data_IF_423745355477
#
_entry.id   IF_423745355477
#
_cell.length_a   1.000
_cell.length_b   1.000
_cell.length_c   1.000
_cell.angle_alpha   90.00
_cell.angle_beta   90.00
_cell.angle_gamma   90.00
#
_symmetry.space_group_name_H-M   'P 1'
#
loop_
_entity.id
_entity.type
_entity.pdbx_description
1 polymer ?
#
# COMPACT_ATOMS: atom_id res chain seq x y z
N UNK A 1 -0.33 18.11 -4.71
CA UNK A 1 -0.03 17.57 -5.88
C UNK A 1 0.03 15.76 -5.75
N UNK A 2 -0.73 15.04 -6.40
CA UNK A 2 -1.23 13.61 -6.02
C UNK A 2 0.60 13.09 -6.22
N UNK A 3 -0.03 11.63 -5.13
CA UNK A 3 2.01 10.75 -5.09
C UNK A 3 1.37 9.63 -4.90
N UNK A 4 1.88 9.04 -5.61
CA UNK A 4 1.81 7.24 -5.72
C UNK A 4 2.45 6.59 -4.48
N UNK A 5 2.18 5.82 -3.37
CA UNK A 5 3.07 5.42 -2.69
C UNK A 5 2.59 3.80 -2.77
N UNK A 6 4.04 2.96 -2.88
CA UNK A 6 4.21 1.90 -3.31
C UNK A 6 4.43 0.88 -1.76
N UNK A 7 3.70 0.10 -1.36
CA UNK A 7 4.22 -1.03 -0.17
C UNK A 7 5.28 -1.84 -1.31
N UNK A 8 6.18 -1.63 -0.61
CA UNK A 8 7.78 -2.12 -1.50
C UNK A 8 7.60 -3.63 -1.19
N UNK A 9 6.85 -4.80 -0.17
CA UNK A 9 7.11 -5.69 0.41
C UNK A 9 5.97 -6.92 -0.20
N UNK A 10 4.70 -5.92 -0.54
CA UNK A 10 3.37 -6.89 -0.49
C UNK A 10 3.03 -6.55 -2.27
N UNK A 11 3.61 -5.31 -3.05
CA UNK A 11 3.14 -5.02 -4.38
C UNK A 11 3.83 -5.69 -5.62
N UNK A 12 2.91 -6.87 -6.15
CA UNK A 12 3.39 -7.34 -7.74
C UNK A 12 3.48 -6.94 -8.87
N UNK A 13 2.81 -5.57 -9.07
CA UNK A 13 2.35 -4.55 -9.44
C UNK A 13 3.39 -3.14 -10.15
N UNK A 14 4.84 -3.47 -9.52
CA UNK A 14 5.22 -2.09 -9.60
C UNK A 14 5.50 -1.42 -10.84
N UNK A 15 5.95 -2.29 -11.74
CA UNK A 15 6.57 -1.91 -13.22
C UNK A 15 4.97 -1.42 -14.13
N UNK A 16 3.83 -1.72 -13.72
CA UNK A 16 2.64 -1.50 -14.48
C UNK A 16 2.53 -0.20 -13.53
N UNK A 17 2.35 0.25 -12.27
CA UNK A 17 2.05 1.46 -11.81
C UNK A 17 3.60 2.75 -12.17
N UNK A 18 4.45 2.25 -12.17
CA UNK A 18 5.49 2.95 -12.99
C UNK A 18 5.16 3.40 -14.38
N UNK A 19 4.71 3.04 -15.01
CA UNK A 19 4.48 2.98 -16.49
C UNK A 19 2.83 4.06 -16.15
N UNK A 20 2.11 3.51 -15.54
CA UNK A 20 0.92 4.58 -15.18
C UNK A 20 1.10 6.12 -15.14
N UNK A 21 1.68 5.83 -13.83
CA UNK A 21 2.61 6.94 -13.04
C UNK A 21 2.82 7.89 -13.76
N UNK A 22 3.96 7.35 -15.11
CA UNK A 22 4.92 8.01 -16.13
C UNK A 22 3.66 9.14 -16.91
N UNK A 23 2.41 8.38 -16.95
CA UNK A 23 1.32 9.09 -18.43
C UNK A 23 0.83 10.21 -17.78
N UNK A 24 0.65 10.06 -16.29
CA UNK A 24 0.17 11.18 -15.71
C UNK A 24 0.71 11.93 -15.08
N UNK A 25 2.02 11.85 -15.35
CA UNK A 25 3.26 12.77 -14.24
C UNK A 25 3.35 12.50 -12.92
N UNK A 26 2.81 11.69 -12.11
CA UNK A 26 3.13 11.75 -10.84
C UNK A 26 3.77 10.74 -9.95
N UNK A 27 4.80 11.46 -9.44
CA UNK A 27 5.61 10.61 -8.33
C UNK A 27 5.08 9.62 -8.31
N UNK A 28 6.19 8.59 -7.77
CA UNK A 28 6.17 7.65 -7.15
C UNK A 28 6.83 7.32 -6.05
N UNK A 29 6.94 6.45 -5.10
CA UNK A 29 7.44 6.30 -4.11
C UNK A 29 7.24 5.00 -3.71
N UNK A 30 8.49 4.09 -3.57
CA UNK A 30 8.17 3.09 -3.41
C UNK A 30 9.07 2.85 -1.58
N UNK A 31 8.11 2.53 -0.45
CA UNK A 31 8.45 2.01 0.56
C UNK A 31 8.48 0.87 0.45
N UNK A 32 10.38 0.50 1.25
CA UNK A 32 10.12 -1.11 1.69
C UNK A 32 11.63 -1.37 2.44
N UNK A 33 11.35 -2.97 3.17
CA UNK A 33 12.48 -3.06 4.18
C UNK A 33 14.22 -3.53 3.58
N UNK A 34 13.82 -3.23 2.44
CA UNK A 34 15.25 -3.61 1.40
C UNK A 34 15.09 -2.46 -0.16
N UNK A 35 16.70 -2.16 -0.43
CA UNK A 35 16.67 -1.33 -1.18
C UNK A 35 16.06 -2.25 -2.54
N UNK A 36 15.72 -1.61 -3.30
CA UNK A 36 14.88 -2.06 -5.32
C UNK A 36 15.75 -1.43 -5.94
N UNK A 37 16.31 -1.91 -7.06
CA UNK A 37 16.80 -1.29 -8.34
C UNK A 37 15.47 -0.44 -8.84
N UNK A 38 15.53 0.87 -9.12
CA UNK A 38 14.22 1.65 -9.70
C UNK A 38 14.98 1.72 -11.22
N UNK A 39 14.05 1.97 -12.32
CA UNK A 39 14.53 2.42 -13.70
C UNK A 39 14.80 3.95 -13.22
N UNK A 40 15.78 4.80 -14.19
CA UNK A 40 16.45 5.49 -13.87
C UNK A 40 15.31 6.98 -14.52
N UNK A 41 14.00 7.24 -13.34
CA UNK A 41 12.88 7.91 -13.63
C UNK A 41 13.23 9.35 -13.03
N UNK A 42 12.71 10.66 -13.12
CA UNK A 42 13.04 11.21 -11.69
C UNK A 42 11.80 11.48 -11.10
N UNK A 43 10.89 10.97 -11.81
CA UNK A 43 9.27 10.52 -10.74
C UNK A 43 9.25 9.28 -9.89
N UNK A 44 10.37 8.72 -9.93
CA UNK A 44 10.25 7.46 -9.34
C UNK A 44 11.42 7.40 -8.29
N UNK A 45 11.08 7.50 -7.07
CA UNK A 45 11.96 7.25 -5.92
C UNK A 45 11.56 6.37 -4.83
N UNK A 46 12.75 5.70 -3.61
CA UNK A 46 12.74 4.72 -2.85
C UNK A 46 12.93 5.39 -1.45
N UNK A 47 11.87 4.75 -0.52
CA UNK A 47 12.49 5.01 0.92
C UNK A 47 12.38 3.66 1.46
N UNK A 48 13.68 3.50 1.89
CA UNK A 48 14.16 2.27 2.47
C UNK A 48 14.09 2.38 4.33
N UNK A 49 12.94 1.43 4.59
CA UNK A 49 13.26 1.99 6.25
C UNK A 49 13.50 0.51 6.87
N UNK A 50 13.85 0.53 8.36
CA UNK A 50 14.97 -0.70 9.18
C UNK A 50 13.22 -1.68 8.77
N UNK A 51 14.34 -3.00 9.08
CA UNK A 51 13.21 -4.26 9.23
C UNK A 51 12.41 -4.36 10.40
N UNK A 52 11.21 -4.79 10.48
CA UNK A 52 9.99 -4.43 11.59
C UNK A 52 9.03 -4.79 10.75
N UNK A 53 7.89 -5.47 12.07
CA UNK A 53 6.49 -5.20 11.50
C UNK A 53 5.99 -4.32 11.34
N UNK A 54 4.88 -3.52 9.98
CA UNK A 54 4.56 -3.00 9.88
C UNK A 54 5.48 -1.54 9.90
N UNK A 55 6.97 -1.61 10.16
CA UNK A 55 7.64 -0.05 9.80
C UNK A 55 7.20 0.82 8.47
N UNK A 56 6.99 0.27 7.02
CA UNK A 56 6.91 0.50 6.03
C UNK A 56 5.47 0.93 5.85
N UNK A 57 4.57 0.19 6.37
CA UNK A 57 3.10 0.94 6.79
C UNK A 57 3.22 2.11 7.19
N UNK A 58 3.92 2.16 8.71
CA UNK A 58 3.75 3.45 9.20
C UNK A 58 4.33 4.20 8.77
N UNK A 59 5.53 4.30 7.47
CA UNK A 59 5.92 5.24 7.03
C UNK A 59 5.05 5.41 5.57
N UNK A 60 4.70 4.93 5.02
CA UNK A 60 3.56 5.14 4.34
C UNK A 60 2.63 6.32 5.08
N UNK A 61 1.99 5.77 5.84
CA UNK A 61 0.72 6.11 6.45
C UNK A 61 1.54 7.74 6.94
N UNK A 62 2.17 8.15 7.85
CA UNK A 62 3.11 8.80 7.99
C UNK A 62 3.38 10.14 7.15
N UNK A 63 3.72 9.67 5.70
CA UNK A 63 3.60 10.58 4.76
C UNK A 63 2.34 10.52 3.86
N UNK A 64 1.75 10.21 3.41
CA UNK A 64 0.17 10.22 3.14
C UNK A 64 -0.24 11.15 2.82
N UNK A 65 -0.95 12.31 2.13
CA UNK A 65 -1.72 13.02 2.43
C UNK A 65 -3.13 13.06 1.13
N UNK A 66 -4.28 13.97 1.74
CA UNK A 66 -5.51 13.47 0.91
C UNK A 66 -5.26 13.74 -0.58
N UNK A 67 -6.00 12.87 -1.05
CA UNK A 67 -6.39 12.80 -2.63
C UNK A 67 -4.42 12.04 -2.98
N UNK A 68 -3.84 11.45 -2.08
CA UNK A 68 -2.35 10.70 -2.34
C UNK A 68 -3.49 8.95 -2.89
N UNK A 69 -2.51 7.98 -3.66
CA UNK A 69 -2.73 6.59 -3.75
C UNK A 69 -1.81 5.81 -3.28
N UNK A 70 -2.09 5.03 -2.63
CA UNK A 70 -1.46 3.96 -1.77
C UNK A 70 -2.13 2.41 -2.69
N UNK A 71 -0.66 2.16 -3.36
CA UNK A 71 -0.87 0.67 -4.17
C UNK A 71 -0.42 -0.53 -2.50
N UNK A 72 -1.62 -1.31 -2.06
CA UNK A 72 -1.21 -2.04 -1.56
C UNK A 72 -2.45 -3.25 -1.26
N UNK A 73 -1.91 -4.70 -0.33
CA UNK A 73 -2.87 -5.95 -0.59
C UNK A 73 -3.28 -5.57 1.01
N UNK A 74 -3.18 -4.59 1.93
CA UNK A 74 -2.55 -5.04 3.12
C UNK A 74 -4.08 -4.35 3.89
N UNK A 75 -5.11 -4.44 3.99
CA UNK A 75 -6.19 -4.22 4.86
C UNK A 75 -5.95 -3.02 6.01
N UNK A 76 -5.47 -3.29 7.27
CA UNK A 76 -5.02 -2.34 7.69
C UNK A 76 -4.25 -1.21 7.11
N UNK A 77 -3.45 -1.15 6.51
CA UNK A 77 -2.42 -0.03 5.82
C UNK A 77 -3.92 0.81 4.66
N UNK A 78 -4.26 0.18 4.30
CA UNK A 78 -5.67 0.55 3.06
C UNK A 78 -6.62 1.31 4.16
N UNK A 79 -6.79 0.88 5.46
CA UNK A 79 -7.96 1.65 6.12
C UNK A 79 -6.77 2.53 6.82
N UNK A 80 -6.04 2.72 7.19
CA UNK A 80 -5.02 3.83 7.42
C UNK A 80 -4.89 5.04 6.55
N UNK A 81 -4.83 4.84 5.30
CA UNK A 81 -5.29 5.65 4.68
C UNK A 81 -5.75 6.14 4.09
N UNK A 82 -7.49 5.44 3.85
CA UNK A 82 -8.56 6.17 3.93
C UNK A 82 -9.19 6.86 4.59
N UNK A 83 -8.77 6.57 6.44
CA UNK A 83 -8.73 7.82 7.02
C UNK A 83 -8.23 9.08 7.06
N UNK A 84 -6.92 9.17 6.07
CA UNK A 84 -6.48 10.21 5.76
C UNK A 84 -6.96 11.10 4.51
N UNK A 85 -8.00 10.31 4.04
CA UNK A 85 -8.91 10.96 2.72
C UNK A 85 -7.65 10.60 1.66
N UNK A 86 -6.91 9.57 1.89
CA UNK A 86 -5.92 9.44 0.52
C UNK A 86 -6.80 8.62 -0.24
N UNK A 87 -6.51 7.51 -1.54
CA UNK A 87 -7.16 6.13 -1.81
C UNK A 87 -6.01 5.37 -1.47
N UNK A 88 -6.99 3.95 -1.45
CA UNK A 88 -5.81 2.76 -1.49
C UNK A 88 -6.69 1.70 -2.73
N UNK A 89 -5.75 1.00 -3.03
CA UNK A 89 -6.34 0.67 -4.51
C UNK A 89 -5.13 -0.67 -4.51
N UNK A 90 -5.90 -1.89 -5.01
CA UNK A 90 -5.22 -3.65 -4.75
C UNK A 90 -4.11 -3.50 -6.47
N UNK A 91 -3.27 -4.70 -5.86
CA UNK A 91 -2.43 -4.75 -7.27
C UNK A 91 -3.55 -4.60 -8.35
N UNK A 92 -4.71 -5.56 -7.97
CA UNK A 92 -5.72 -5.93 -9.59
C UNK A 92 -6.74 -4.32 -9.90
N UNK A 93 -6.31 -3.50 -9.46
CA UNK A 93 -6.78 -2.00 -9.27
C UNK A 93 -8.38 -2.25 -9.47
N UNK A 94 -8.42 -2.73 -8.28
CA UNK A 94 -9.50 -2.55 -7.20
C UNK A 94 -9.76 -1.96 -6.22
N UNK A 95 -10.40 -0.64 -5.99
CA UNK A 95 -10.24 0.12 -5.06
C UNK A 95 -10.42 -0.27 -3.52
N UNK A 96 -9.95 0.01 -2.75
CA UNK A 96 -10.80 0.07 -1.24
C UNK A 96 -11.79 0.84 -0.81
N UNK A 97 -12.67 0.78 -0.74
CA UNK A 97 -14.04 1.38 0.50
C UNK A 97 -14.05 1.16 1.72
N UNK A 98 -14.63 2.17 2.08
CA UNK A 98 -15.13 2.40 3.64
C UNK A 98 -16.11 0.35 4.28
N UNK A 99 -16.72 0.41 3.17
CA UNK A 99 -17.63 -1.04 2.85
C UNK A 99 -16.57 -2.35 2.72
N UNK A 100 -15.70 -1.90 1.82
CA UNK A 100 -15.06 -2.91 1.47
C UNK A 100 -13.68 -3.60 2.70
N UNK A 101 -13.19 -2.29 3.17
CA UNK A 101 -12.67 -2.80 4.40
C UNK A 101 -13.33 -3.32 5.46
N UNK A 102 -15.27 -2.87 5.65
CA UNK A 102 -15.45 -3.33 6.86
C UNK A 102 -15.87 -4.95 6.84
N UNK A 103 -15.96 -5.34 5.59
CA UNK A 103 -16.26 -6.52 4.91
C UNK A 103 -14.64 -7.72 4.96
N UNK A 104 -13.64 -6.62 4.41
CA UNK A 104 -13.01 -7.49 4.53
C UNK A 104 -11.90 -8.10 6.11
N UNK A 105 -11.96 -6.72 7.02
CA UNK A 105 -11.83 -6.82 8.09
C UNK A 105 -12.38 -7.88 9.15
N UNK A 106 -14.40 -8.23 8.94
CA UNK A 106 -14.63 -8.75 9.14
C UNK A 106 -14.12 -10.68 9.15
N UNK A 107 -14.14 -10.39 7.51
CA UNK A 107 -13.49 -12.00 7.06
C UNK A 107 -12.48 -12.54 7.17
N UNK A 108 -11.10 -11.53 8.19
CA UNK A 108 -9.91 -11.20 8.42
C UNK A 108 -10.29 -11.93 9.54
N UNK A 109 -10.76 -11.55 10.16
CA UNK A 109 -11.44 -11.82 11.63
C UNK A 109 -11.69 -12.83 12.04
N UNK A 110 -12.46 -13.59 11.27
CA UNK A 110 -13.08 -14.85 11.01
C UNK A 110 -12.22 -15.98 10.88
N UNK A 111 -11.33 -15.72 9.77
CA UNK A 111 -10.24 -16.29 9.48
C UNK A 111 -8.99 -16.48 10.57
N UNK A 112 -9.02 -15.47 11.27
CA UNK A 112 -7.76 -15.47 12.60
C UNK A 112 -8.40 -16.19 13.54
N UNK A 113 -9.72 -16.80 13.82
CA UNK A 113 -10.39 -17.05 14.63
C UNK A 113 -10.54 -18.85 14.49
N UNK A 114 -11.10 -18.82 13.02
CA UNK A 114 -10.31 -19.90 12.83
C UNK A 114 -9.50 -21.19 12.86
N UNK A 115 -8.52 -20.32 12.50
CA UNK A 115 -6.90 -20.76 12.56
C UNK A 115 -6.35 -20.89 13.88
N UNK A 116 -6.89 -20.07 14.83
CA UNK A 116 -7.01 -19.69 16.34
C UNK A 116 -7.49 -21.36 16.87
N UNK A 117 -8.56 -21.94 16.37
CA UNK A 117 -9.20 -23.13 16.80
C UNK A 117 -8.60 -24.09 16.00
N UNK A 118 -8.01 -24.02 15.21
CA UNK A 118 -7.59 -25.91 14.78
C UNK A 118 -6.13 -25.70 15.41
N UNK A 119 -5.31 -25.07 16.24
CA UNK A 119 -4.19 -25.17 17.12
C UNK A 119 -4.71 -25.69 18.31
N UNK A 120 -5.93 -26.02 18.63
CA UNK A 120 -6.45 -26.53 20.13
C UNK A 120 -6.60 -28.12 19.90
#
# INVERSE_FOLDING_TARGET
MTRIYIDGDACPVKDEVYRVAGRYQLPVIVVGNAWLRLPDDPLLSMIVVPEGPDVADDRIVELIEAADICVTNDIPLASRCLLKKALAIRPNGKPFTENSIGDALATRDLMSTYQARRRK
#
